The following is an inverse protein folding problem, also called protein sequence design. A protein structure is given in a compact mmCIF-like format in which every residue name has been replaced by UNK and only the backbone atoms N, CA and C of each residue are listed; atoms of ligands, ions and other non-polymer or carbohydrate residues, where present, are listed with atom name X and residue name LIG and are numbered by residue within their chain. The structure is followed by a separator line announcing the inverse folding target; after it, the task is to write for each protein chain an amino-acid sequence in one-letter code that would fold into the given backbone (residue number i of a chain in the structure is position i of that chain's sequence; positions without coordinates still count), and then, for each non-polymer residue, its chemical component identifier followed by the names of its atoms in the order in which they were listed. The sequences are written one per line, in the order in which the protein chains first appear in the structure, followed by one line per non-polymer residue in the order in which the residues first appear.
data_IF_956807852729
#
_entry.id   IF_956807852729
#
_cell.length_a   1.000
_cell.length_b   1.000
_cell.length_c   1.000
_cell.angle_alpha   90.00
_cell.angle_beta   90.00
_cell.angle_gamma   90.00
#
_symmetry.space_group_name_H-M   'P 1'
#
loop_
_entity.id
_entity.type
_entity.pdbx_description
1 polymer ?
#
# COMPACT_ATOMS: atom_id res chain seq x y z
N UNK A 1 -2.73 24.91 43.55
CA UNK A 1 -3.81 25.31 42.33
C UNK A 1 -3.60 24.27 41.75
N UNK A 2 -5.18 24.42 41.62
CA UNK A 2 -6.01 23.01 40.89
C UNK A 2 -5.90 23.19 39.86
N UNK A 3 -5.45 22.90 38.03
CA UNK A 3 -6.21 22.53 36.81
C UNK A 3 -6.35 21.59 36.35
N UNK A 4 -7.74 21.07 36.34
CA UNK A 4 -8.24 20.30 35.95
C UNK A 4 -8.76 20.51 34.32
N UNK A 5 -7.92 19.93 33.05
CA UNK A 5 -8.82 20.41 32.09
C UNK A 5 -8.93 18.67 31.25
N UNK A 6 -10.16 18.34 31.40
CA UNK A 6 -11.24 17.63 30.57
C UNK A 6 -10.47 16.46 29.44
N UNK A 7 -10.75 15.47 30.18
CA UNK A 7 -11.15 14.39 29.48
C UNK A 7 -12.14 14.74 28.53
N UNK A 8 -11.67 14.33 26.82
CA UNK A 8 -12.85 14.53 25.92
C UNK A 8 -13.06 12.87 25.34
N UNK A 9 -14.31 12.31 26.26
CA UNK A 9 -14.34 10.88 25.67
C UNK A 9 -15.50 10.88 24.31
N UNK A 10 -15.49 10.39 23.20
CA UNK A 10 -15.97 9.97 21.75
C UNK A 10 -15.05 9.62 20.96
N UNK A 11 -15.19 8.59 20.36
CA UNK A 11 -16.72 7.85 19.97
C UNK A 11 -16.62 6.57 19.49
N UNK A 12 -17.67 5.70 19.51
CA UNK A 12 -17.24 4.19 19.19
C UNK A 12 -17.65 3.92 17.76
N UNK A 13 -17.39 2.89 17.14
CA UNK A 13 -17.21 2.50 15.78
C UNK A 13 -17.66 0.69 16.48
N UNK A 14 -18.66 0.17 16.80
CA UNK A 14 -18.84 -1.45 16.27
C UNK A 14 -19.34 -1.84 15.66
N UNK A 15 -19.06 -2.68 14.72
CA UNK A 15 -19.78 -3.56 13.61
C UNK A 15 -18.97 -4.71 13.83
N UNK A 16 -19.38 -6.00 14.47
CA UNK A 16 -20.48 -6.88 13.71
C UNK A 16 -19.87 -7.52 12.73
N UNK A 17 -19.26 -9.00 13.33
CA UNK A 17 -20.04 -10.04 12.39
C UNK A 17 -19.80 -11.34 13.40
N UNK A 18 -20.53 -12.01 13.66
CA UNK A 18 -20.38 -13.17 14.06
C UNK A 18 -21.18 -14.54 13.81
N UNK A 19 -21.11 -15.71 13.81
CA UNK A 19 -21.64 -16.51 13.71
C UNK A 19 -22.06 -17.20 11.52
N UNK A 20 -22.39 -18.09 11.12
CA UNK A 20 -23.00 -19.26 11.09
C UNK A 20 -21.77 -20.64 9.62
N UNK A 21 -22.20 -21.66 10.41
CA UNK A 21 -22.40 -22.88 11.30
C UNK A 21 -21.39 -24.25 10.80
N UNK A 22 -21.45 -24.86 12.15
CA UNK A 22 -20.67 -26.09 11.69
C UNK A 22 -21.86 -27.42 11.15
N UNK A 23 -21.37 -28.01 10.30
CA UNK A 23 -22.83 -29.27 10.09
C UNK A 23 -21.91 -30.36 9.38
N UNK A 24 -21.70 -31.29 9.71
CA UNK A 24 -22.22 -32.88 8.54
C UNK A 24 -20.87 -33.38 7.94
N UNK A 25 -20.53 -34.70 8.67
CA UNK A 25 -20.13 -35.76 7.48
C UNK A 25 -21.52 -36.66 7.36
N UNK A 26 -21.58 -36.86 5.88
CA UNK A 26 -21.93 -38.45 5.89
C UNK A 26 -21.84 -38.65 4.01
N UNK A 27 -21.89 -39.45 3.38
CA UNK A 27 -22.55 -40.58 2.10
C UNK A 27 -22.17 -39.93 1.10
N UNK A 28 -21.97 -41.11 0.26
CA UNK A 28 -22.61 -41.05 -0.91
C UNK A 28 -22.24 -40.39 -2.29
N UNK A 29 -20.80 -41.28 -3.11
CA UNK A 29 -21.04 -40.52 -4.76
C UNK A 29 -21.42 -42.21 -5.68
N UNK A 30 -22.31 -41.47 -6.15
CA UNK A 30 -23.13 -42.82 -7.50
C UNK A 30 -21.82 -42.67 -8.38
N UNK A 31 -22.49 -43.22 -9.53
CA UNK A 31 -21.69 -43.45 -10.62
C UNK A 31 -21.97 -42.95 -11.76
N UNK A 32 -21.09 -42.39 -12.69
CA UNK A 32 -21.03 -42.12 -13.57
C UNK A 32 -22.48 -41.43 -14.68
N UNK A 33 -21.95 -40.05 -15.40
CA UNK A 33 -22.04 -40.15 -17.02
C UNK A 33 -21.03 -39.37 -17.27
N UNK A 34 -20.44 -39.38 -18.59
CA UNK A 34 -19.85 -38.20 -19.48
C UNK A 34 -20.52 -38.08 -20.37
N UNK A 35 -21.50 -36.88 -20.17
CA UNK A 35 -22.05 -35.71 -21.37
C UNK A 35 -20.70 -34.52 -21.37
N UNK A 36 -20.53 -35.22 -22.69
CA UNK A 36 -19.40 -34.05 -23.29
C UNK A 36 -20.43 -33.04 -24.07
N UNK A 37 -20.95 -32.23 -23.80
CA UNK A 37 -21.53 -30.78 -24.55
C UNK A 37 -21.05 -29.13 -24.42
N UNK A 38 -20.70 -28.83 -25.36
CA UNK A 38 -20.74 -26.88 -25.16
C UNK A 38 -19.76 -26.56 -25.03
N UNK A 39 -18.52 -26.00 -26.07
CA UNK A 39 -17.68 -25.14 -25.92
C UNK A 39 -19.09 -23.93 -26.12
N UNK A 40 -18.09 -22.93 -25.38
CA UNK A 40 -18.60 -21.40 -25.38
C UNK A 40 -18.98 -21.28 -23.57
N UNK A 41 -18.02 -20.39 -23.31
CA UNK A 41 -18.35 -19.78 -21.73
C UNK A 41 -17.31 -20.22 -20.61
N UNK A 42 -15.81 -20.09 -20.80
CA UNK A 42 -14.84 -20.16 -19.98
C UNK A 42 -15.80 -18.66 -18.59
N UNK A 43 -16.13 -18.93 -17.43
CA UNK A 43 -16.35 -18.32 -16.28
C UNK A 43 -15.19 -17.63 -16.24
N UNK A 44 -15.08 -16.32 -16.89
CA UNK A 44 -14.09 -15.68 -15.92
C UNK A 44 -14.29 -15.27 -14.34
N UNK A 45 -13.85 -16.39 -13.98
CA UNK A 45 -13.29 -16.16 -12.54
C UNK A 45 -12.53 -15.24 -12.35
N UNK A 46 -13.30 -13.72 -11.90
CA UNK A 46 -12.63 -12.53 -11.34
C UNK A 46 -11.89 -13.32 -9.69
N UNK A 47 -10.83 -14.01 -9.41
CA UNK A 47 -10.01 -14.28 -8.72
C UNK A 47 -10.08 -13.15 -7.83
N UNK A 48 -10.75 -12.29 -7.01
CA UNK A 48 -10.45 -11.34 -5.44
C UNK A 48 -9.28 -11.88 -5.26
N UNK A 49 -8.35 -11.62 -5.42
CA UNK A 49 -7.28 -12.19 -4.56
C UNK A 49 -7.50 -11.68 -3.29
N UNK A 50 -7.53 -12.18 -2.25
CA UNK A 50 -7.78 -11.68 -1.03
C UNK A 50 -6.44 -11.40 -0.54
N UNK A 51 -6.32 -9.90 -0.29
CA UNK A 51 -5.34 -8.99 -0.03
C UNK A 51 -5.37 -9.87 1.06
N UNK A 52 -3.85 -10.52 1.71
CA UNK A 52 -3.37 -10.94 3.41
C UNK A 52 -2.88 -9.90 4.20
N UNK A 53 -4.22 -9.89 5.02
CA UNK A 53 -3.51 -9.37 6.32
C UNK A 53 -3.67 -10.83 7.38
N UNK A 54 -2.12 -9.96 7.77
CA UNK A 54 -1.43 -10.80 8.87
C UNK A 54 -2.43 -11.34 10.32
N UNK A 55 -2.50 -12.54 10.54
CA UNK A 55 -3.42 -12.86 11.98
C UNK A 55 -2.42 -12.41 13.70
N UNK A 56 -3.77 -11.45 14.45
CA UNK A 56 -3.18 -10.78 15.28
C UNK A 56 -3.00 -12.17 16.24
N UNK A 57 -3.60 -13.20 15.94
CA UNK A 57 -3.13 -14.43 16.47
C UNK A 57 -1.83 -15.22 16.80
N UNK A 58 -1.42 -14.72 15.91
CA UNK A 58 0.47 -15.36 15.76
C UNK A 58 1.43 -14.26 16.47
N UNK A 59 2.02 -15.47 16.95
CA UNK A 59 3.65 -14.59 17.69
C UNK A 59 4.02 -13.63 16.83
N UNK A 60 4.70 -12.72 17.23
CA UNK A 60 5.83 -11.99 16.29
C UNK A 60 7.17 -12.09 16.84
N UNK A 61 8.13 -12.98 15.51
CA UNK A 61 9.37 -13.20 16.10
C UNK A 61 9.97 -12.21 15.71
N UNK A 62 10.85 -11.91 15.99
CA UNK A 62 11.87 -10.66 15.47
C UNK A 62 13.53 -11.35 15.28
N UNK A 63 14.34 -11.03 14.46
CA UNK A 63 15.84 -11.41 14.78
C UNK A 63 16.46 -10.48 13.94
N UNK A 64 17.45 -10.52 14.27
CA UNK A 64 18.94 -9.31 13.93
C UNK A 64 20.14 -9.69 14.57
N UNK A 65 21.23 -9.41 14.39
CA UNK A 65 22.08 -9.22 14.32
C UNK A 65 22.55 -8.43 15.34
N UNK A 66 22.44 -7.19 15.33
CA UNK A 66 22.70 -6.38 16.22
C UNK A 66 21.13 -5.93 17.03
N UNK A 67 20.50 -5.33 17.58
CA UNK A 67 20.24 -4.33 18.40
C UNK A 67 20.60 -3.42 19.68
N UNK A 68 19.99 -2.08 19.32
CA UNK A 68 19.99 -1.30 20.62
C UNK A 68 18.82 -0.50 20.65
N UNK A 69 18.45 -1.26 22.66
CA UNK A 69 17.03 -0.76 22.80
C UNK A 69 16.74 -0.02 24.52
N UNK A 70 16.09 1.34 23.92
CA UNK A 70 15.45 1.80 25.09
C UNK A 70 14.19 2.28 25.52
N UNK A 71 13.98 2.83 26.52
CA UNK A 71 12.13 2.95 26.86
C UNK A 71 12.33 4.48 26.72
N UNK A 72 11.21 5.25 25.97
CA UNK A 72 11.09 6.38 26.10
C UNK A 72 9.21 6.44 26.18
N UNK A 73 8.40 7.39 26.89
CA UNK A 73 7.19 7.49 27.14
C UNK A 73 6.18 5.99 26.95
N UNK A 74 6.51 5.57 27.82
CA UNK A 74 6.24 4.14 27.49
C UNK A 74 5.91 3.18 26.33
N UNK A 75 6.98 3.37 25.28
CA UNK A 75 7.42 2.91 24.03
C UNK A 75 8.67 2.72 24.25
N UNK A 76 8.82 1.18 23.87
CA UNK A 76 10.39 0.60 23.94
C UNK A 76 10.38 0.67 22.15
N UNK A 77 12.02 1.56 22.44
CA UNK A 77 12.70 1.79 20.93
C UNK A 77 13.30 0.74 20.87
N UNK A 78 13.52 0.38 19.37
CA UNK A 78 14.68 -0.35 19.01
C UNK A 78 15.52 -0.24 18.06
N UNK A 79 16.38 -0.21 17.44
CA UNK A 79 17.03 -0.13 16.09
C UNK A 79 17.83 -1.35 16.15
N UNK A 80 17.57 -1.99 15.35
CA UNK A 80 18.29 -3.37 15.12
C UNK A 80 18.98 -3.11 13.57
N UNK A 81 19.87 -4.02 13.07
CA UNK A 81 21.09 -4.02 12.61
C UNK A 81 21.82 -4.97 12.22
N UNK A 82 21.81 -5.50 10.65
CA UNK A 82 22.29 -6.79 9.87
C UNK A 82 20.90 -7.95 10.17
N UNK A 83 21.16 -8.60 8.71
CA UNK A 83 20.25 -10.08 9.11
C UNK A 83 18.96 -9.46 9.38
N UNK A 84 18.23 -8.66 9.28
CA UNK A 84 17.23 -8.06 10.35
C UNK A 84 15.91 -9.23 9.25
N UNK A 85 15.07 -9.82 9.93
CA UNK A 85 13.94 -10.45 9.98
C UNK A 85 12.42 -9.95 10.75
N UNK A 86 11.84 -10.10 10.20
CA UNK A 86 10.49 -10.77 11.06
C UNK A 86 9.54 -11.46 10.23
N UNK A 87 8.99 -12.18 11.32
CA UNK A 87 7.85 -13.20 11.00
C UNK A 87 6.39 -13.37 11.90
N UNK A 88 5.37 -13.07 11.16
CA UNK A 88 4.13 -13.44 11.90
C UNK A 88 3.17 -14.15 11.01
N UNK A 89 3.03 -15.41 11.40
CA UNK A 89 2.62 -16.89 10.75
C UNK A 89 3.77 -17.00 9.38
N UNK A 90 2.65 -17.43 8.55
CA UNK A 90 3.17 -17.09 6.52
C UNK A 90 3.85 -15.13 6.49
N UNK A 91 3.37 -14.30 6.85
CA UNK A 91 4.16 -12.78 6.36
C UNK A 91 5.34 -12.97 7.08
N UNK A 92 6.35 -12.79 5.99
CA UNK A 92 8.10 -12.47 6.39
C UNK A 92 8.43 -11.30 5.44
N UNK A 93 8.89 -9.95 6.60
CA UNK A 93 9.38 -8.71 6.26
C UNK A 93 11.27 -9.23 6.19
N UNK A 94 11.84 -8.96 5.51
CA UNK A 94 13.19 -8.76 4.98
C UNK A 94 13.90 -7.53 5.25
N UNK A 95 14.88 -6.97 5.58
CA UNK A 95 15.82 -6.45 5.91
C UNK A 95 16.87 -6.15 6.38
N UNK A 96 18.22 -4.98 5.66
CA UNK A 96 19.25 -4.76 6.35
C UNK A 96 18.96 -3.99 7.91
N UNK A 97 18.42 -3.57 7.86
CA UNK A 97 18.19 -2.80 8.55
C UNK A 97 16.61 -2.40 9.18
N UNK A 98 16.33 -1.98 10.68
CA UNK A 98 14.74 -1.75 11.05
C UNK A 98 14.99 -0.97 12.57
N UNK A 99 13.92 0.05 12.46
CA UNK A 99 13.54 0.58 13.81
C UNK A 99 12.00 0.12 14.22
N UNK A 100 12.39 -0.32 15.50
CA UNK A 100 10.79 -0.59 16.03
C UNK A 100 10.77 0.34 17.53
N UNK A 101 8.91 0.69 17.31
CA UNK A 101 8.07 1.26 18.55
C UNK A 101 7.89 0.42 18.92
N UNK A 102 7.74 -0.67 20.16
CA UNK A 102 6.33 -1.37 20.55
C UNK A 102 5.88 -0.86 21.77
N UNK A 103 4.49 -0.59 21.56
CA UNK A 103 3.60 -0.36 22.81
C UNK A 103 2.86 -1.82 23.35
N UNK A 104 3.37 -2.44 24.35
CA UNK A 104 2.59 -3.37 25.14
C UNK A 104 1.26 -3.04 25.82
N UNK A 105 0.26 -3.61 25.40
CA UNK A 105 -1.09 -3.25 26.50
C UNK A 105 -1.41 -4.66 27.33
N UNK A 106 -2.13 -4.56 28.16
CA UNK A 106 -3.15 -5.82 28.93
C UNK A 106 -3.32 -6.71 27.78
N UNK A 107 -3.64 -6.84 26.76
CA UNK A 107 -4.49 -7.60 25.74
C UNK A 107 -3.78 -7.46 24.14
N UNK A 108 -3.04 -6.71 23.80
CA UNK A 108 -1.87 -6.57 21.86
C UNK A 108 -1.03 -5.90 22.67
N UNK A 109 -0.47 -6.58 21.73
CA UNK A 109 1.31 -6.19 21.45
C UNK A 109 1.20 -5.32 20.22
N UNK A 110 1.28 -3.70 19.89
CA UNK A 110 1.33 -3.14 18.73
C UNK A 110 2.69 -2.94 18.57
N UNK A 111 3.14 -2.80 17.31
CA UNK A 111 4.82 -3.06 16.70
C UNK A 111 4.47 -2.06 15.56
N UNK A 112 5.23 -0.51 15.57
CA UNK A 112 5.20 0.11 14.73
C UNK A 112 6.64 -0.57 13.93
N UNK A 113 7.41 -0.72 12.74
CA UNK A 113 8.05 -1.56 12.45
C UNK A 113 8.61 -0.38 11.14
N UNK A 114 9.63 0.09 11.22
CA UNK A 114 10.20 0.61 9.88
C UNK A 114 11.71 -0.01 9.52
N UNK A 115 11.60 -0.38 8.04
CA UNK A 115 12.59 -1.45 7.40
C UNK A 115 13.41 -0.89 6.60
N UNK A 116 14.60 -0.84 6.22
CA UNK A 116 15.32 -0.04 5.30
C UNK A 116 16.59 -0.87 4.88
N UNK A 117 16.86 -0.36 3.37
CA UNK A 117 18.25 -1.59 2.98
C UNK A 117 17.88 -2.87 2.22
N UNK A 118 17.47 -3.02 1.11
CA UNK A 118 16.92 -4.42 0.90
C UNK A 118 15.69 -5.03 1.40
N UNK A 119 14.65 -4.14 1.24
CA UNK A 119 13.04 -4.31 2.02
C UNK A 119 12.74 -5.69 0.90
N UNK A 120 12.36 -6.50 1.94
CA UNK A 120 11.37 -7.92 1.22
C UNK A 120 10.48 -7.96 1.80
N UNK A 121 9.20 -8.10 1.29
CA UNK A 121 7.91 -8.76 1.80
C UNK A 121 7.19 -9.54 1.43
N UNK A 122 7.24 -11.06 1.93
CA UNK A 122 6.87 -12.08 1.46
C UNK A 122 5.82 -12.31 2.12
N UNK A 123 4.04 -12.10 1.50
CA UNK A 123 3.17 -12.79 1.90
C UNK A 123 3.32 -13.87 1.31
N UNK A 124 1.71 -14.66 1.62
CA UNK A 124 1.42 -16.36 0.81
C UNK A 124 0.61 -15.87 -0.53
N UNK A 125 1.66 -15.99 -1.56
CA UNK A 125 1.01 -15.67 -2.73
C UNK A 125 1.51 -14.42 -3.63
N UNK A 126 2.38 -13.61 -2.71
CA UNK A 126 3.01 -12.30 -2.98
C UNK A 126 4.17 -11.89 -2.50
N UNK A 127 5.08 -11.41 -3.33
CA UNK A 127 6.71 -10.93 -2.91
C UNK A 127 6.76 -9.80 -3.68
N UNK A 128 6.73 -9.03 -2.72
CA UNK A 128 6.91 -7.34 -2.85
C UNK A 128 8.37 -6.81 -2.56
N UNK A 129 9.31 -6.27 -2.89
CA UNK A 129 10.64 -5.36 -2.76
C UNK A 129 10.35 -4.00 -2.43
N UNK A 130 10.48 -3.28 -1.66
CA UNK A 130 10.50 -1.95 -1.56
C UNK A 130 12.51 -1.56 -1.10
N UNK A 131 12.40 -0.14 -1.15
CA UNK A 131 13.25 0.88 -1.10
C UNK A 131 13.53 0.91 0.87
N UNK A 132 12.32 1.20 1.43
CA UNK A 132 12.11 1.24 2.39
C UNK A 132 10.60 1.06 2.82
N UNK A 133 9.94 0.83 4.04
CA UNK A 133 8.53 0.88 4.43
C UNK A 133 8.34 1.00 5.72
N UNK A 134 7.54 1.61 6.10
CA UNK A 134 6.34 1.40 7.26
C UNK A 134 5.20 0.90 7.24
N UNK A 135 5.18 0.14 8.35
CA UNK A 135 4.57 -0.95 8.42
C UNK A 135 3.96 -1.49 10.06
N UNK A 136 2.57 -1.42 10.15
CA UNK A 136 2.01 -1.98 11.81
C UNK A 136 1.53 -3.04 12.17
N UNK A 137 2.06 -3.25 12.69
CA UNK A 137 1.84 -4.65 13.16
C UNK A 137 1.16 -5.27 14.62
N UNK A 138 -0.30 -6.09 14.81
CA UNK A 138 -0.41 -6.35 16.39
C UNK A 138 -0.66 -7.66 16.37
N UNK A 139 0.06 -8.09 17.61
CA UNK A 139 0.13 -9.27 18.03
C UNK A 139 -1.14 -9.37 19.70
N UNK A 140 -1.58 -10.79 19.36
CA UNK A 140 -2.61 -11.16 20.86
C UNK A 140 -1.56 -12.00 21.70
N UNK A 141 -0.76 -12.61 21.21
CA UNK A 141 0.30 -13.83 21.56
C UNK A 141 1.79 -13.51 22.03
N UNK A 142 1.99 -12.22 22.04
CA UNK A 142 3.28 -11.55 22.58
C UNK A 142 4.15 -11.52 21.46
N UNK A 143 5.36 -10.89 21.73
CA UNK A 143 6.45 -10.77 21.15
C UNK A 143 7.95 -11.77 21.19
N UNK A 144 8.70 -12.48 20.46
CA UNK A 144 9.94 -13.37 20.46
C UNK A 144 11.19 -12.78 19.38
N UNK A 145 11.99 -12.13 20.50
CA UNK A 145 12.95 -11.77 19.98
C UNK A 145 13.97 -12.42 20.14
N UNK A 146 15.01 -13.00 19.16
CA UNK A 146 16.10 -13.37 18.51
C UNK A 146 16.97 -12.36 17.94
N UNK A 147 18.05 -12.12 19.26
CA UNK A 147 18.86 -11.29 18.68
C UNK A 147 20.27 -11.58 19.12
N UNK A 148 21.01 -11.91 18.26
CA UNK A 148 22.56 -12.19 18.60
C UNK A 148 23.18 -11.77 19.49
N UNK A 149 23.32 -10.14 19.21
CA UNK A 149 24.24 -9.10 20.11
C UNK A 149 23.17 -7.87 20.32
N UNK A 150 22.49 -7.77 21.74
CA UNK A 150 21.79 -6.81 22.37
C UNK A 150 22.39 -5.57 23.19
N UNK A 151 22.18 -4.56 23.17
CA UNK A 151 22.41 -3.17 23.99
C UNK A 151 21.30 -2.94 24.48
N UNK A 152 21.26 -2.75 25.70
CA UNK A 152 19.96 -1.88 26.62
C UNK A 152 19.68 -0.76 27.16
N UNK A 153 19.50 0.04 27.45
CA UNK A 153 19.30 0.86 28.12
C UNK A 153 20.19 2.17 27.40
N UNK A 154 20.47 2.16 25.93
CA UNK A 154 21.32 3.38 25.66
C UNK A 154 20.58 3.92 24.34
N UNK A 155 20.14 5.11 24.54
CA UNK A 155 19.02 5.58 23.61
C UNK A 155 20.74 5.97 22.40
N UNK A 156 20.18 6.55 21.33
CA UNK A 156 21.05 6.75 20.23
C UNK A 156 19.98 7.90 19.19
N UNK A 157 19.91 9.24 19.60
CA UNK A 157 18.98 9.87 19.16
C UNK A 157 19.89 10.55 18.05
N UNK A 158 20.74 10.24 17.65
CA UNK A 158 21.68 10.64 16.40
C UNK A 158 21.75 9.65 15.77
N UNK A 159 21.37 8.61 15.79
CA UNK A 159 21.72 7.76 14.86
C UNK A 159 20.74 8.00 13.69
N UNK A 160 21.46 8.05 12.21
CA UNK A 160 20.92 8.31 10.86
C UNK A 160 19.29 7.75 10.81
N UNK A 161 19.40 6.20 10.74
CA UNK A 161 18.34 5.51 10.63
C UNK A 161 16.79 5.76 11.41
N UNK A 162 17.37 6.58 12.78
CA UNK A 162 16.00 6.78 13.45
C UNK A 162 15.49 7.73 13.19
N UNK A 163 16.74 8.59 12.47
CA UNK A 163 16.65 10.30 12.20
C UNK A 163 15.06 9.95 10.98
N UNK A 164 15.61 9.19 10.05
CA UNK A 164 14.54 8.95 8.79
C UNK A 164 12.99 8.16 9.08
N UNK A 165 13.26 7.29 10.73
CA UNK A 165 12.36 6.57 10.56
C UNK A 165 11.09 7.34 11.76
N UNK A 166 11.87 8.62 11.75
CA UNK A 166 11.00 9.17 13.31
C UNK A 166 10.40 10.30 12.09
N UNK A 167 11.21 11.04 10.54
CA UNK A 167 10.92 11.75 9.45
C UNK A 167 9.19 10.96 9.22
N UNK A 168 9.82 9.57 8.75
CA UNK A 168 8.45 8.59 8.10
C UNK A 168 7.28 8.36 8.55
N UNK A 169 7.50 8.29 10.08
CA UNK A 169 6.46 8.43 10.99
C UNK A 169 5.25 9.10 11.46
N UNK A 170 6.27 10.63 11.18
CA UNK A 170 5.49 11.85 11.33
C UNK A 170 4.88 12.03 10.51
N UNK A 171 4.87 11.59 9.19
CA UNK A 171 3.93 11.48 7.79
C UNK A 171 3.30 10.81 7.81
N UNK A 172 2.04 11.22 7.87
CA UNK A 172 1.05 10.27 7.80
C UNK A 172 0.95 9.41 6.42
N UNK A 173 1.29 8.23 6.46
CA UNK A 173 1.00 7.05 5.10
C UNK A 173 -0.30 7.03 5.18
N UNK A 174 -1.04 8.14 4.57
CA UNK A 174 -2.67 7.51 4.25
C UNK A 174 -2.42 6.73 2.58
N UNK A 175 -2.48 5.57 2.90
CA UNK A 175 -2.59 4.51 1.76
C UNK A 175 -3.91 4.85 0.59
N UNK A 176 -4.12 5.82 0.90
CA UNK A 176 -5.73 6.21 0.12
C UNK A 176 -5.54 8.15 0.40
N UNK A 177 -4.56 7.58 -0.62
CA UNK A 177 -3.70 8.96 -1.52
C UNK A 177 -4.78 7.78 -2.95
N UNK A 178 -6.08 8.05 -2.86
CA UNK A 178 -6.97 8.37 -4.41
C UNK A 178 -6.27 9.65 -4.96
N UNK A 179 -6.06 9.27 -6.56
CA UNK A 179 -5.26 10.05 -7.26
C UNK A 179 -6.54 11.51 -7.25
N UNK A 180 -6.17 12.61 -6.77
CA UNK A 180 -6.63 13.62 -7.12
C UNK A 180 -6.72 13.79 -7.99
N UNK A 181 -8.32 13.79 -8.74
CA UNK A 181 -8.75 14.04 -9.87
C UNK A 181 -8.89 15.69 -10.09
N UNK A 182 -7.87 15.87 -10.84
CA UNK A 182 -8.16 17.54 -10.86
C UNK A 182 -9.12 18.47 -11.52
N UNK A 183 -10.32 17.90 -10.87
CA UNK A 183 -12.02 18.83 -11.43
C UNK A 183 -11.42 19.97 -11.30
N UNK A 184 -11.51 20.88 -12.47
CA UNK A 184 -11.04 22.10 -12.70
C UNK A 184 -12.63 22.65 -12.82
N UNK A 185 -12.81 23.20 -11.26
CA UNK A 185 -13.84 23.58 -11.19
C UNK A 185 -13.69 25.50 -11.76
N UNK A 186 -14.84 25.22 -12.80
CA UNK A 186 -14.77 26.78 -13.59
C UNK A 186 -14.72 27.70 -13.07
N UNK A 187 -14.27 28.71 -12.73
CA UNK A 187 -14.44 29.89 -11.54
C UNK A 187 -16.19 30.80 -12.37
N UNK A 188 -16.82 30.79 -11.61
CA UNK A 188 -17.92 32.07 -11.74
C UNK A 188 -17.12 33.06 -13.00
N UNK A 189 -17.21 33.35 -13.67
CA UNK A 189 -16.31 34.44 -14.15
C UNK A 189 -16.85 35.90 -14.28
N UNK A 190 -17.01 36.68 -12.65
CA UNK A 190 -16.80 37.83 -12.05
C UNK A 190 -15.22 38.41 -12.59
N UNK A 191 -15.15 38.75 -13.60
CA UNK A 191 -14.00 39.44 -13.92
C UNK A 191 -14.21 40.54 -15.15
N UNK A 192 -13.72 41.93 -15.13
CA UNK A 192 -14.26 42.90 -16.08
C UNK A 192 -14.49 42.26 -17.43
N UNK A 193 -15.95 42.38 -18.17
CA UNK A 193 -15.93 41.30 -19.21
C UNK A 193 -14.81 42.41 -20.75
N UNK A 194 -13.84 42.11 -20.80
CA UNK A 194 -13.26 41.92 -22.08
C UNK A 194 -14.31 40.99 -22.97
N UNK A 195 -14.83 41.86 -23.74
CA UNK A 195 -15.96 41.89 -25.65
C UNK A 195 -14.68 40.96 -25.95
N UNK A 196 -15.05 39.64 -26.27
CA UNK A 196 -14.29 39.04 -26.97
C UNK A 196 -13.85 39.43 -28.58
N UNK A 197 -12.35 39.76 -28.44
CA UNK A 197 -12.39 40.32 -30.23
C UNK A 197 -12.85 39.05 -31.43
N UNK A 198 -13.69 39.35 -32.20
CA UNK A 198 -14.02 38.16 -32.46
C UNK A 198 -12.73 37.47 -32.99
N UNK A 199 -12.58 36.10 -32.77
CA UNK A 199 -11.43 35.70 -33.50
C UNK A 199 -11.72 35.52 -35.36
N UNK A 200 -10.24 36.28 -35.79
CA UNK A 200 -10.61 36.26 -37.22
C UNK A 200 -10.78 34.55 -37.55
N UNK A 201 -11.45 34.14 -37.88
CA UNK A 201 -11.83 32.88 -38.59
C UNK A 201 -10.43 33.14 -40.13
N UNK A 202 -9.48 32.62 -39.84
CA UNK A 202 -8.39 32.65 -40.95
C UNK A 202 -8.84 31.18 -41.77
N UNK A 203 -9.88 31.48 -43.03
CA UNK A 203 -10.36 30.79 -43.74
C UNK A 203 -9.24 30.66 -44.75
N UNK A 204 -7.95 29.73 -44.46
CA UNK A 204 -7.49 29.34 -45.57
C UNK A 204 -7.91 27.86 -45.79
N UNK A 205 -7.93 27.76 -46.65
CA UNK A 205 -8.48 26.38 -47.42
C UNK A 205 -8.06 24.73 -47.02
N UNK A 206 -7.69 24.65 -46.07
CA UNK A 206 -7.22 23.61 -45.87
C UNK A 206 -7.59 22.23 -46.14
N UNK A 207 -7.14 22.38 -47.31
CA UNK A 207 -7.44 20.42 -47.93
C UNK A 207 -7.06 19.35 -47.28
N UNK A 208 -7.78 18.28 -46.26
CA UNK A 208 -7.24 17.40 -45.58
C UNK A 208 -7.26 16.16 -46.46
N UNK A 209 -5.75 15.64 -46.59
CA UNK A 209 -6.04 14.37 -47.28
C UNK A 209 -5.94 12.92 -46.82
N UNK A 210 -6.65 12.06 -46.66
CA UNK A 210 -6.36 10.52 -45.99
C UNK A 210 -5.69 9.40 -46.86
N UNK A 211 -4.64 8.76 -46.48
CA UNK A 211 -4.26 7.79 -47.53
C UNK A 211 -4.29 6.46 -46.92
N UNK A 212 -5.09 5.25 -47.50
CA UNK A 212 -5.07 4.30 -46.87
C UNK A 212 -4.59 2.90 -48.00
N UNK A 213 -2.66 2.82 -48.14
CA UNK A 213 -2.57 2.29 -48.93
C UNK A 213 -3.42 0.25 -48.61
N UNK A 214 -3.30 -0.02 -50.19
CA UNK A 214 -3.91 -1.55 -50.41
C UNK A 214 -2.41 -2.60 -49.93
N UNK A 215 -1.24 -1.65 -50.17
CA UNK A 215 0.06 -2.83 -50.71
C UNK A 215 1.08 -2.63 -49.24
N UNK A 216 1.79 -3.13 -49.51
CA UNK A 216 3.14 -2.77 -48.32
C UNK A 216 4.20 -2.04 -49.23
N UNK A 217 3.82 -1.07 -50.15
CA UNK A 217 4.91 -0.55 -50.96
C UNK A 217 4.19 0.76 -50.28
N UNK A 218 5.82 1.79 -49.59
CA UNK A 218 5.62 2.89 -49.10
C UNK A 218 4.74 4.01 -50.68
N UNK A 219 4.28 4.56 -50.24
CA UNK A 219 3.67 5.78 -51.04
C UNK A 219 4.22 7.13 -50.80
N UNK A 220 4.91 7.81 -52.10
CA UNK A 220 5.42 9.36 -51.95
C UNK A 220 4.07 10.15 -52.30
N UNK A 221 4.17 11.63 -51.24
CA UNK A 221 2.73 12.31 -51.85
C UNK A 221 3.13 13.63 -51.89
N UNK A 222 3.34 14.98 -53.12
CA UNK A 222 3.48 16.00 -52.55
C UNK A 222 2.31 17.02 -52.86
N UNK A 223 2.13 18.15 -52.61
CA UNK A 223 1.12 18.77 -52.45
C UNK A 223 1.23 20.21 -52.86
N UNK A 224 1.15 21.08 -53.82
CA UNK A 224 1.26 22.52 -54.17
C UNK A 224 0.21 23.31 -54.21
N UNK A 225 0.02 24.40 -53.66
CA UNK A 225 -0.90 25.40 -53.84
C UNK A 225 -1.63 25.38 -55.39
N UNK A 226 -2.49 25.65 -55.86
CA UNK A 226 -3.00 26.17 -56.80
C UNK A 226 -2.94 27.77 -56.69
N UNK A 227 -2.11 28.15 -57.90
CA UNK A 227 -2.14 29.26 -58.12
C UNK A 227 -3.14 29.49 -59.07
N UNK A 228 -4.11 30.24 -58.85
CA UNK A 228 -5.46 31.28 -59.67
C UNK A 228 -5.47 32.30 -58.76
N UNK A 229 -5.77 33.15 -60.48
CA UNK A 229 -4.87 34.70 -60.12
C UNK A 229 -6.80 35.20 -60.20
#
# INVERSE_FOLDING_TARGET
MSGEINSVSRYVSRILWQAIVLLTMLGGAATNAPAQTGFFGAPKASYEASEYEPSEKEPIEISAEYSQQWEEDFVKVSILKGNCRIQQGDAVLRSRQMVIWHRQTRKTDRISVYLEGEVRVDLPGESKSENNLLVNLVTQNGVKNQIRRSSANIASDDDPLLKRAIQRRGIPHDHQLKRAQFLVEKPPLEGPELTPVPEQELNVGFRRIRLFPRSAVPYNVQSFPSMHT
#
